data_IF_974942771479
#
_entry.id   IF_974942771479
#
_cell.length_a   1.000
_cell.length_b   1.000
_cell.length_c   1.000
_cell.angle_alpha   90.00
_cell.angle_beta   90.00
_cell.angle_gamma   90.00
#
_symmetry.space_group_name_H-M   'P 1'
#
loop_
_entity.id
_entity.type
_entity.pdbx_description
1 polymer ?
#
# COMPACT_ATOMS: atom_id res chain seq x y z
N UNK A 1 -2.09 3.37 30.39
CA UNK A 1 -1.07 3.93 29.25
C UNK A 1 -1.43 5.14 28.47
N UNK A 2 -1.22 6.04 27.65
CA UNK A 2 -1.98 7.06 27.31
C UNK A 2 -2.12 6.77 25.99
N UNK A 3 -3.13 7.18 25.35
CA UNK A 3 -2.90 6.86 23.65
C UNK A 3 -2.11 7.47 23.51
N UNK A 4 -1.42 8.56 23.74
CA UNK A 4 -0.23 9.58 23.28
C UNK A 4 0.74 8.64 22.98
N UNK A 5 1.10 8.11 23.84
CA UNK A 5 2.41 6.84 24.07
C UNK A 5 2.62 5.85 23.15
N UNK A 6 1.09 5.26 22.58
CA UNK A 6 1.02 4.00 21.49
C UNK A 6 1.43 4.69 19.80
N UNK A 7 0.56 6.12 19.74
CA UNK A 7 0.57 6.76 19.09
C UNK A 7 2.01 7.28 18.44
N UNK A 8 2.64 7.78 19.39
CA UNK A 8 3.95 7.83 19.19
C UNK A 8 4.84 6.43 18.84
N UNK A 9 4.53 5.62 19.26
CA UNK A 9 5.12 4.14 18.92
C UNK A 9 5.06 3.86 17.56
N UNK A 10 3.55 3.51 17.01
CA UNK A 10 3.31 3.58 15.73
C UNK A 10 3.89 4.42 15.10
N UNK A 11 3.85 5.88 14.82
CA UNK A 11 4.64 6.96 14.25
C UNK A 11 6.05 6.53 14.03
N UNK A 12 6.64 6.36 14.83
CA UNK A 12 7.92 5.50 14.60
C UNK A 12 8.01 4.43 13.83
N UNK A 13 7.38 3.72 14.20
CA UNK A 13 7.82 2.05 13.78
C UNK A 13 6.80 2.13 11.75
N UNK A 14 6.28 3.38 11.61
CA UNK A 14 6.11 4.10 10.08
C UNK A 14 7.72 3.72 9.31
N UNK A 15 8.62 3.91 10.11
CA UNK A 15 10.03 4.08 9.39
C UNK A 15 10.19 2.50 8.88
N UNK A 16 9.67 1.02 9.50
CA UNK A 16 9.76 0.00 9.17
C UNK A 16 8.77 -0.45 7.83
N UNK A 17 7.81 0.17 7.78
CA UNK A 17 6.72 0.27 6.54
C UNK A 17 8.00 0.58 5.42
N UNK A 18 8.33 1.86 5.30
CA UNK A 18 8.66 2.42 4.50
C UNK A 18 9.60 1.97 3.68
N UNK A 19 10.82 1.50 4.94
CA UNK A 19 12.19 0.83 4.23
C UNK A 19 11.62 -0.78 3.75
N UNK A 20 10.71 -1.44 4.09
CA UNK A 20 10.31 -2.71 4.07
C UNK A 20 9.31 -2.90 2.37
N UNK A 21 8.35 -1.93 2.67
CA UNK A 21 7.65 -1.89 1.50
C UNK A 21 7.28 -0.53 0.65
N UNK A 22 7.13 0.42 1.08
CA UNK A 22 7.11 1.60 0.19
C UNK A 22 8.38 1.82 -0.24
N UNK A 23 9.49 2.46 -0.19
CA UNK A 23 10.59 2.65 -0.90
C UNK A 23 11.09 1.96 -1.57
N UNK A 24 11.35 0.71 -1.43
CA UNK A 24 11.92 -0.55 -2.45
C UNK A 24 10.98 -0.57 -3.92
N UNK A 25 9.59 -0.36 -3.66
CA UNK A 25 8.67 -0.54 -4.91
C UNK A 25 9.07 1.02 -5.35
N UNK A 26 8.84 1.52 -4.59
CA UNK A 26 8.67 3.31 -5.46
C UNK A 26 9.74 3.78 -6.18
N UNK A 27 11.09 3.44 -5.92
CA UNK A 27 12.43 3.01 -6.10
C UNK A 27 12.72 2.69 -6.78
N UNK A 28 12.29 1.05 -7.11
CA UNK A 28 12.37 0.41 -8.45
C UNK A 28 11.72 1.16 -10.06
N UNK A 29 10.93 1.58 -9.59
CA UNK A 29 10.03 2.62 -10.63
C UNK A 29 10.27 3.86 -10.79
N UNK A 30 11.52 4.53 -10.50
CA UNK A 30 11.91 6.06 -10.16
C UNK A 30 11.44 6.75 -11.14
N UNK A 31 11.05 7.05 -12.38
CA UNK A 31 10.71 7.77 -13.15
C UNK A 31 8.99 7.86 -13.06
N UNK A 32 8.20 7.36 -11.90
CA UNK A 32 6.71 7.20 -12.24
C UNK A 32 6.13 8.72 -12.10
N UNK A 33 6.38 9.63 -11.70
CA UNK A 33 6.22 11.30 -11.96
C UNK A 33 5.82 11.48 -13.42
N UNK A 34 6.71 11.14 -14.48
CA UNK A 34 7.27 11.55 -15.79
C UNK A 34 6.36 10.24 -16.56
N UNK A 35 6.26 9.00 -15.86
CA UNK A 35 6.19 8.31 -16.83
C UNK A 35 5.06 7.41 -15.95
N UNK A 36 3.61 7.20 -17.20
CA UNK A 36 2.26 7.02 -16.57
C UNK A 36 2.54 5.02 -16.49
N UNK A 37 3.61 4.41 -17.25
CA UNK A 37 3.68 3.10 -17.11
C UNK A 37 4.20 2.67 -15.50
N UNK A 38 4.95 3.56 -15.44
CA UNK A 38 5.79 3.34 -14.10
C UNK A 38 5.05 3.35 -13.04
N UNK A 39 4.18 4.39 -12.64
CA UNK A 39 2.80 4.75 -12.11
C UNK A 39 2.04 3.66 -12.17
N UNK A 40 1.06 3.08 -12.77
CA UNK A 40 0.64 2.31 -12.90
C UNK A 40 1.28 1.08 -12.61
N UNK A 41 2.39 0.62 -12.66
CA UNK A 41 3.49 -0.81 -12.34
C UNK A 41 3.84 -0.41 -10.69
N UNK A 42 3.97 0.57 -10.09
CA UNK A 42 3.80 0.84 -8.62
C UNK A 42 2.21 0.66 -7.53
N UNK A 43 1.14 0.93 -8.68
CA UNK A 43 -0.12 0.23 -8.59
C UNK A 43 -0.49 -0.96 -8.23
N UNK A 44 -0.30 -1.57 -9.13
CA UNK A 44 -0.47 -2.96 -9.38
C UNK A 44 0.62 -4.01 -8.11
N UNK A 45 1.38 -3.49 -8.41
CA UNK A 45 2.27 -4.04 -7.15
C UNK A 45 1.90 -3.76 -6.12
N UNK A 46 1.82 -2.91 -5.82
CA UNK A 46 1.39 -2.47 -4.29
C UNK A 46 -0.08 -2.14 -3.55
N UNK A 47 -1.12 -2.08 -4.54
CA UNK A 47 -2.55 -1.62 -4.15
C UNK A 47 -3.56 -2.63 -4.97
N UNK A 48 -3.47 -2.68 -6.25
CA UNK A 48 -4.69 -3.42 -7.65
C UNK A 48 -5.27 -4.46 -6.66
N UNK A 49 -4.75 -5.64 -6.03
CA UNK A 49 -5.11 -6.75 -6.01
C UNK A 49 -5.17 -7.18 -4.58
N UNK A 50 -5.32 -6.00 -3.59
CA UNK A 50 -5.14 -5.92 -1.97
C UNK A 50 -6.51 -6.48 -1.45
N UNK A 51 -6.72 -7.74 -1.94
CA UNK A 51 -8.13 -8.56 -1.69
C UNK A 51 -7.71 -9.54 -0.47
N UNK A 52 -8.81 -10.37 0.29
CA UNK A 52 -8.30 -11.90 0.68
C UNK A 52 -8.22 -12.41 0.03
N UNK A 53 -7.74 -13.36 -0.06
CA UNK A 53 -7.12 -14.68 -0.70
C UNK A 53 -6.69 -14.62 -2.22
N UNK A 54 -6.03 -13.44 -2.73
CA UNK A 54 -5.75 -13.13 -4.19
C UNK A 54 -4.32 -14.22 -4.36
N UNK A 55 -4.03 -14.26 -5.37
CA UNK A 55 -2.58 -15.25 -6.12
C UNK A 55 -1.66 -13.84 -6.13
N UNK A 56 -0.64 -15.09 -5.28
CA UNK A 56 0.70 -13.73 -5.05
C UNK A 56 0.79 -13.42 -7.04
N UNK A 57 0.58 -14.41 -7.74
CA UNK A 57 0.98 -14.10 -9.02
C UNK A 57 0.34 -12.71 -9.59
N UNK A 58 -0.60 -11.96 -9.34
CA UNK A 58 -1.15 -11.72 -10.10
C UNK A 58 -0.80 -10.14 -10.16
N UNK A 59 -0.19 -9.32 -9.27
CA UNK A 59 0.63 -7.96 -9.52
C UNK A 59 2.20 -8.28 -10.04
N UNK A 60 2.77 -9.53 -10.46
CA UNK A 60 4.09 -9.47 -10.87
C UNK A 60 2.94 -9.92 -12.59
N UNK A 61 2.58 -10.68 -13.09
CA UNK A 61 1.90 -11.12 -14.25
C UNK A 61 1.65 -9.51 -14.72
N UNK A 62 0.53 -9.29 -14.04
CA UNK A 62 -0.23 -7.57 -14.50
C UNK A 62 1.20 -6.25 -14.95
N UNK A 63 2.16 -6.44 -14.27
CA UNK A 63 3.07 -5.82 -14.60
C UNK A 63 3.87 -6.19 -15.53
N UNK A 64 4.05 -7.87 -16.09
CA UNK A 64 4.52 -7.89 -16.98
C UNK A 64 3.83 -7.91 -18.78
N UNK A 65 2.19 -7.81 -18.04
CA UNK A 65 1.73 -7.80 -19.21
C UNK A 65 1.46 -6.20 -19.81
N UNK A 66 1.49 -5.29 -18.99
CA UNK A 66 1.24 -3.89 -19.23
C UNK A 66 2.82 -3.69 -19.98
N UNK A 67 4.18 -3.66 -19.22
CA UNK A 67 5.29 -3.67 -20.03
C UNK A 67 5.69 -4.13 -21.38
N UNK A 68 5.35 -5.06 -21.56
CA UNK A 68 5.50 -5.88 -22.89
C UNK A 68 4.55 -4.96 -23.61
N UNK A 69 2.87 -4.81 -23.08
CA UNK A 69 2.09 -3.98 -24.20
C UNK A 69 2.70 -2.86 -24.62
N UNK A 70 3.40 -2.20 -23.63
CA UNK A 70 4.24 -0.57 -23.90
C UNK A 70 4.54 -0.94 -25.33
N UNK A 71 5.71 -2.03 -25.52
CA UNK A 71 6.20 -1.91 -26.11
C UNK A 71 5.81 -2.12 -28.12
N UNK A 72 4.56 -3.02 -28.03
CA UNK A 72 3.26 -3.20 -28.95
C UNK A 72 2.42 -2.04 -29.43
N UNK A 73 2.21 -1.06 -28.42
CA UNK A 73 1.41 -0.05 -28.28
C UNK A 73 -0.20 -0.64 -28.30
N UNK A 74 -0.10 -1.82 -27.57
CA UNK A 74 -1.59 -2.44 -27.46
C UNK A 74 -2.51 -1.72 -27.03
N UNK A 75 -3.75 -2.29 -26.97
CA UNK A 75 -5.32 -1.61 -26.62
C UNK A 75 -5.42 -2.14 -24.97
N UNK A 76 -5.90 -1.77 -24.11
CA UNK A 76 -6.50 -2.14 -22.82
C UNK A 76 -7.04 -3.26 -23.05
N UNK A 77 -7.80 -4.21 -23.81
CA UNK A 77 -8.70 -5.12 -24.10
C UNK A 77 -7.10 -6.23 -24.52
N UNK A 78 -5.84 -5.70 -25.35
CA UNK A 78 -5.08 -6.94 -25.71
C UNK A 78 -4.24 -7.17 -24.13
N UNK A 79 -3.56 -5.82 -23.45
CA UNK A 79 -3.22 -5.48 -22.02
C UNK A 79 -4.26 -7.28 -21.36
N UNK A 80 -5.52 -6.79 -21.02
CA UNK A 80 -6.09 -7.85 -20.31
C UNK A 80 -5.99 -9.52 -20.89
N UNK A 81 -5.84 -9.66 -22.09
CA UNK A 81 -5.69 -10.89 -22.83
C UNK A 81 -4.23 -11.63 -22.27
N UNK A 82 -3.43 -10.76 -22.73
CA UNK A 82 -2.18 -10.94 -22.11
C UNK A 82 -1.67 -11.62 -21.17
N UNK A 83 -2.35 -10.70 -20.05
CA UNK A 83 -2.50 -10.73 -18.51
C UNK A 83 -3.13 -12.17 -18.34
N UNK A 84 -4.43 -12.58 -18.69
CA UNK A 84 -4.84 -13.80 -18.78
C UNK A 84 -4.16 -15.10 -19.04
N UNK A 85 -3.29 -14.76 -20.27
CA UNK A 85 -2.62 -15.97 -20.43
C UNK A 85 -1.32 -16.42 -19.25
N UNK A 86 -0.58 -15.24 -18.59
CA UNK A 86 0.37 -15.61 -18.12
C UNK A 86 -0.37 -15.97 -16.68
N UNK A 87 -1.53 -16.30 -16.75
CA UNK A 87 -2.05 -17.19 -15.46
C UNK A 87 -3.20 -18.42 -16.13
N UNK A 88 -3.23 -18.44 -17.12
CA UNK A 88 -3.32 -19.46 -17.95
C UNK A 88 -4.78 -19.24 -17.55
N UNK A 89 -5.73 -18.02 -17.69
CA UNK A 89 -6.85 -17.80 -17.08
C UNK A 89 -7.59 -18.50 -15.93
N UNK A 90 -6.71 -18.46 -14.82
CA UNK A 90 -7.49 -19.09 -13.56
C UNK A 90 -7.55 -18.40 -12.51
N UNK A 91 -8.97 -18.01 -11.81
CA UNK A 91 -8.87 -17.40 -10.43
C UNK A 91 -9.73 -15.99 -11.27
N UNK A 92 -9.72 -15.88 -12.91
CA UNK A 92 -10.15 -14.05 -13.11
C UNK A 92 -11.13 -13.81 -13.02
N UNK A 93 -11.23 -12.98 -11.28
CA UNK A 93 -12.73 -12.25 -11.50
C UNK A 93 -12.86 -10.86 -12.50
N UNK A 94 -13.38 -10.81 -13.54
CA UNK A 94 -13.67 -9.79 -14.60
C UNK A 94 -14.18 -8.43 -13.37
N UNK A 95 -14.76 -8.40 -12.85
CA UNK A 95 -15.62 -7.23 -12.09
C UNK A 95 -14.91 -6.98 -10.71
N UNK A 96 -13.60 -7.56 -10.50
CA UNK A 96 -12.80 -6.87 -9.47
C UNK A 96 -11.50 -6.67 -10.07
N UNK A 97 -11.23 -6.96 -11.67
CA UNK A 97 -9.78 -6.68 -12.19
C UNK A 97 -9.82 -5.53 -12.40
N UNK A 98 -8.61 -4.90 -12.20
CA UNK A 98 -7.95 -3.25 -12.92
C UNK A 98 -8.03 -3.35 -14.20
N UNK A 99 -7.38 -4.58 -14.76
CA UNK A 99 -7.02 -5.04 -16.28
C UNK A 99 -7.88 -4.91 -16.81
N UNK A 100 -9.10 -5.42 -16.34
CA UNK A 100 -10.01 -5.80 -17.29
C UNK A 100 -10.71 -4.68 -18.20
N UNK A 101 -10.51 -4.89 -19.43
CA UNK A 101 -11.40 -3.98 -20.13
C UNK A 101 -12.62 -4.14 -20.96
N UNK A 102 -13.82 -3.95 -20.91
CA UNK A 102 -14.99 -3.85 -21.76
C UNK A 102 -15.80 -2.98 -22.10
N UNK A 103 -15.96 -2.64 -23.51
CA UNK A 103 -16.60 -1.43 -23.79
C UNK A 103 -17.93 -1.03 -23.28
N UNK A 104 -18.53 -2.21 -22.90
CA UNK A 104 -20.15 -1.33 -21.92
C UNK A 104 -19.96 -0.62 -20.87
N UNK A 105 -19.36 -1.88 -19.69
CA UNK A 105 -18.85 -1.59 -18.61
C UNK A 105 -17.89 -0.10 -18.32
N UNK A 106 -17.10 -0.03 -19.09
CA UNK A 106 -15.93 0.84 -19.32
C UNK A 106 -16.39 2.57 -19.52
N UNK A 107 -17.73 2.62 -19.72
CA UNK A 107 -18.65 4.02 -20.38
C UNK A 107 -19.17 4.29 -18.75
N UNK A 108 -19.26 3.18 -18.03
CA UNK A 108 -20.82 3.84 -16.91
C UNK A 108 -20.45 4.29 -15.86
N UNK A 109 -19.84 2.72 -15.15
CA UNK A 109 -19.13 2.78 -13.69
C UNK A 109 -18.30 1.35 -13.86
N UNK A 110 -17.01 1.81 -12.84
CA UNK A 110 -16.30 1.04 -12.69
C UNK A 110 -15.69 0.37 -13.94
N UNK A 111 -14.25 1.36 -13.96
CA UNK A 111 -13.56 0.84 -15.66
C UNK A 111 -12.40 0.22 -15.48
N UNK A 112 -11.88 0.11 -16.88
CA UNK A 112 -10.42 -0.66 -16.20
C UNK A 112 -9.31 0.38 -16.41
N UNK A 113 -8.25 0.25 -15.96
CA UNK A 113 -8.05 1.46 -15.25
C UNK A 113 -6.96 2.82 -16.22
N UNK A 114 -7.08 2.18 -17.86
CA UNK A 114 -6.62 3.62 -18.48
C UNK A 114 -7.89 4.31 -18.96
N UNK A 115 -8.87 3.43 -18.67
CA UNK A 115 -10.71 4.64 -19.25
C UNK A 115 -10.64 5.53 -17.59
N UNK A 116 -10.52 4.96 -16.80
CA UNK A 116 -10.54 5.65 -15.29
C UNK A 116 -9.35 6.84 -15.48
N UNK A 117 -8.66 6.71 -15.78
CA UNK A 117 -7.35 7.69 -15.43
C UNK A 117 -7.33 8.56 -17.07
N UNK A 118 -7.71 7.98 -18.13
CA UNK A 118 -7.72 8.73 -19.37
C UNK A 118 -6.37 9.04 -19.65
N UNK A 119 -5.57 10.41 -19.95
CA UNK A 119 -4.16 11.07 -20.14
C UNK A 119 -3.99 10.88 -18.89
N UNK A 120 -4.60 10.98 -17.67
CA UNK A 120 -3.64 11.18 -16.50
C UNK A 120 -2.62 10.22 -15.87
N UNK A 121 -1.64 10.38 -15.09
CA UNK A 121 -0.67 10.17 -14.50
C UNK A 121 -1.24 9.80 -13.02
N UNK A 122 -1.56 8.09 -12.69
CA UNK A 122 -2.26 8.11 -11.40
C UNK A 122 -1.59 8.74 -9.79
N UNK A 123 -0.36 8.63 -10.06
CA UNK A 123 0.49 9.44 -9.07
C UNK A 123 0.78 10.38 -9.20
N UNK A 124 1.39 11.84 -10.17
CA UNK A 124 0.90 12.54 -10.42
C UNK A 124 -0.19 13.37 -9.90
N UNK A 125 -1.07 13.00 -10.75
CA UNK A 125 -2.55 13.25 -10.47
C UNK A 125 -2.88 13.39 -9.48
N UNK A 126 -2.57 12.62 -8.86
CA UNK A 126 -3.35 12.47 -7.11
C UNK A 126 -2.34 13.06 -6.19
N UNK A 127 -1.11 13.43 -6.44
CA UNK A 127 -0.25 14.44 -5.96
C UNK A 127 -0.59 16.17 -5.90
N UNK A 128 -1.20 16.01 -7.29
CA UNK A 128 -1.72 17.32 -7.85
C UNK A 128 -2.65 17.58 -6.47
N UNK A 129 -3.71 16.85 -6.53
CA UNK A 129 -4.98 17.09 -6.27
C UNK A 129 -4.41 16.91 -4.36
N UNK A 130 -3.95 15.86 -3.98
CA UNK A 130 -3.75 16.52 -2.61
C UNK A 130 -3.02 17.40 -2.19
N UNK A 131 -1.75 18.04 -2.96
CA UNK A 131 -1.28 19.30 -2.91
C UNK A 131 -2.42 20.64 -2.81
N UNK A 132 -4.06 20.24 -3.64
CA UNK A 132 -4.68 21.20 -3.67
C UNK A 132 -5.65 20.99 -2.38
N UNK A 133 -5.72 20.20 -1.81
CA UNK A 133 -6.87 20.13 -0.60
C UNK A 133 -7.97 19.01 -1.55
N UNK A 134 -8.18 18.50 -2.86
CA UNK A 134 -8.95 18.12 -3.10
C UNK A 134 -8.91 16.56 -2.51
N UNK A 135 -8.94 15.90 -1.43
CA UNK A 135 -8.62 14.28 -1.69
C UNK A 135 -9.86 13.80 -1.98
N UNK A 136 -10.95 14.27 -1.88
CA UNK A 136 -12.09 13.60 -2.38
C UNK A 136 -11.57 13.10 -3.85
N UNK A 137 -11.55 14.29 -4.32
CA UNK A 137 -11.77 14.12 -5.96
C UNK A 137 -10.12 13.29 -6.47
N UNK A 138 -9.82 12.45 -6.04
CA UNK A 138 -8.79 11.91 -6.22
C UNK A 138 -8.88 10.82 -5.49
N UNK A 139 -9.93 10.40 -4.60
CA UNK A 139 -10.63 8.93 -3.90
C UNK A 139 -11.18 8.63 -5.00
N UNK A 140 -12.35 9.42 -5.26
CA UNK A 140 -13.60 9.21 -5.95
C UNK A 140 -13.15 8.97 -7.43
N UNK A 141 -12.29 9.05 -8.09
CA UNK A 141 -11.18 9.10 -9.30
C UNK A 141 -10.76 7.55 -9.29
N UNK A 142 -10.01 7.32 -8.11
CA UNK A 142 -9.31 5.68 -8.00
C UNK A 142 -10.73 4.98 -8.12
N UNK A 143 -12.05 4.85 -7.10
CA UNK A 143 -12.71 4.19 -7.09
C UNK A 143 -13.65 4.05 -8.51
N UNK A 144 -13.24 4.52 -9.24
CA UNK A 144 -13.87 4.46 -10.56
C UNK A 144 -13.21 3.73 -11.82
N UNK A 145 -11.87 3.00 -10.71
CA UNK A 145 -11.09 1.72 -11.15
C UNK A 145 -11.55 0.88 -10.80
N UNK A 146 -12.14 -0.06 -11.45
CA UNK A 146 -12.61 -1.76 -11.14
C UNK A 146 -11.46 -2.47 -10.50
N UNK A 147 -12.31 -2.98 -8.85
CA UNK A 147 -11.58 -3.65 -7.62
C UNK A 147 -11.26 -2.56 -6.96
N UNK A 148 -11.72 -1.36 -7.49
CA UNK A 148 -10.68 -0.71 -5.94
C UNK A 148 -11.88 0.37 -5.08
N UNK A 149 -11.67 -0.43 -4.09
CA UNK A 149 -12.86 -0.05 -2.67
C UNK A 149 -12.16 1.53 -2.34
N UNK A 150 -12.73 1.57 -1.17
CA UNK A 150 -12.71 2.56 -0.67
C UNK A 150 -11.36 2.39 0.33
N UNK A 151 -10.40 1.58 0.70
CA UNK A 151 -9.71 0.77 1.11
C UNK A 151 -8.29 0.38 0.38
N UNK A 152 -9.05 0.46 -0.75
CA UNK A 152 -7.65 0.54 -1.66
C UNK A 152 -6.99 1.97 -2.12
N UNK A 153 -8.17 2.84 -1.97
CA UNK A 153 -8.25 4.38 -2.85
C UNK A 153 -7.09 4.62 -1.68
N UNK A 154 -8.05 4.68 -0.32
CA UNK A 154 -7.42 5.62 0.65
C UNK A 154 -5.79 4.71 1.21
N UNK A 155 -5.92 3.50 0.87
CA UNK A 155 -4.14 2.87 0.93
C UNK A 155 -3.11 3.68 0.11
N UNK A 156 -3.32 3.74 -1.26
CA UNK A 156 -2.88 4.44 -2.26
C UNK A 156 -2.52 5.72 -2.18
N UNK A 157 -3.78 6.64 -1.69
CA UNK A 157 -3.39 8.04 -1.59
C UNK A 157 -2.40 8.19 -0.16
N UNK A 158 -2.95 7.49 0.86
CA UNK A 158 -2.01 7.40 2.34
C UNK A 158 -0.41 7.89 1.81
N UNK A 159 -0.36 6.29 0.99
CA UNK A 159 1.59 6.06 0.44
C UNK A 159 1.58 7.50 -0.02
N UNK A 160 1.15 7.67 -1.29
CA UNK A 160 1.90 9.15 -2.07
C UNK A 160 1.78 10.61 -1.25
N UNK A 161 0.93 10.23 0.12
CA UNK A 161 0.89 11.35 0.53
C UNK A 161 2.17 11.96 1.81
N UNK A 162 2.17 10.62 2.26
CA UNK A 162 4.17 10.19 2.88
C UNK A 162 4.71 9.82 2.09
N UNK A 163 4.77 9.95 0.75
CA UNK A 163 5.91 9.73 -0.29
C UNK A 163 6.33 11.36 -0.92
N UNK A 164 6.02 12.33 -0.43
CA UNK A 164 5.62 13.35 -1.21
C UNK A 164 5.91 14.49 0.12
N UNK A 165 5.39 13.92 1.21
CA UNK A 165 5.85 14.77 2.73
C UNK A 165 4.41 16.28 2.35
N UNK A 166 3.35 15.28 1.35
CA UNK A 166 1.72 16.16 1.79
C UNK A 166 0.85 16.38 2.98
N UNK A 167 0.42 17.09 3.59
CA UNK A 167 -0.60 17.10 4.75
C UNK A 167 -1.44 17.91 4.45
N UNK A 168 -2.55 17.54 3.82
CA UNK A 168 -4.14 17.98 3.51
C UNK A 168 -4.70 18.34 4.44
N UNK A 169 -5.73 18.84 4.56
CA UNK A 169 -5.97 19.58 5.68
C UNK A 169 -7.71 18.90 5.91
N UNK A 170 -7.89 18.85 4.56
CA UNK A 170 -9.96 18.90 4.59
C UNK A 170 -9.91 16.86 4.20
N UNK A 171 -10.56 16.62 4.64
CA UNK A 171 -11.33 14.73 4.32
C UNK A 171 -10.20 14.27 4.35
N UNK A 172 -9.06 14.27 5.47
CA UNK A 172 -8.05 13.55 5.12
C UNK A 172 -8.29 12.03 6.13
N UNK A 173 -9.38 11.89 6.63
CA UNK A 173 -9.95 10.73 6.76
C UNK A 173 -9.91 9.46 5.91
N UNK A 174 -10.35 10.15 4.78
CA UNK A 174 -10.01 9.54 3.02
C UNK A 174 -8.46 9.00 3.06
N UNK A 175 -7.33 9.33 3.50
CA UNK A 175 -6.27 9.29 3.42
C UNK A 175 -5.82 7.83 4.91
N UNK A 176 -6.71 7.34 5.62
CA UNK A 176 -6.70 6.09 6.54
C UNK A 176 -7.72 5.10 6.05
N UNK A 177 -6.93 4.09 5.60
CA UNK A 177 -7.00 2.72 5.18
C UNK A 177 -7.55 2.15 6.58
N UNK A 178 -8.07 1.40 6.37
CA UNK A 178 -9.10 0.19 7.40
C UNK A 178 -9.11 -0.79 7.32
N UNK A 179 -8.10 -1.63 7.43
CA UNK A 179 -8.62 -2.62 7.83
C UNK A 179 -8.64 -3.67 9.53
N UNK A 180 -8.58 -5.09 8.92
CA UNK A 180 -9.07 -5.86 10.73
C UNK A 180 -7.87 -4.99 11.37
N UNK A 181 -6.67 -5.25 11.28
CA UNK A 181 -5.62 -4.50 11.95
C UNK A 181 -5.99 -3.35 12.74
N UNK A 182 -6.26 -2.17 11.84
CA UNK A 182 -6.20 -0.73 12.05
C UNK A 182 -7.88 -0.85 12.96
N UNK A 183 -8.67 -1.76 12.52
CA UNK A 183 -9.77 -1.79 13.11
C UNK A 183 -9.78 -2.14 14.72
N UNK A 184 -9.24 -3.20 14.94
CA UNK A 184 -8.47 -3.85 16.69
C UNK A 184 -7.90 -2.90 17.32
N UNK A 185 -7.00 -2.27 16.56
CA UNK A 185 -5.99 -1.25 17.47
C UNK A 185 -7.32 -0.11 17.84
N UNK A 186 -7.74 0.47 17.02
CA UNK A 186 -8.38 1.63 17.49
C UNK A 186 -9.67 1.54 18.11
N UNK A 187 -10.61 0.51 18.18
CA UNK A 187 -11.18 -0.40 18.49
C UNK A 187 -11.13 -0.59 20.67
N UNK A 188 -10.10 -0.78 20.52
CA UNK A 188 -8.97 -1.36 22.01
C UNK A 188 -8.74 0.13 22.69
N UNK A 189 -7.97 0.73 21.61
CA UNK A 189 -7.73 2.27 22.32
C UNK A 189 -8.75 2.88 22.29
N UNK A 190 -9.98 3.20 21.92
CA UNK A 190 -11.29 3.85 21.75
C UNK A 190 -11.79 3.04 23.10
N UNK A 191 -11.57 2.15 23.54
CA UNK A 191 -12.74 1.27 24.40
C UNK A 191 -14.14 1.32 24.01
N UNK A 192 -14.36 0.98 22.62
CA UNK A 192 -15.86 0.98 21.89
C UNK A 192 -15.53 -0.26 20.05
N UNK A 193 -16.57 -1.20 20.35
CA UNK A 193 -16.34 -2.50 19.32
C UNK A 193 -17.40 -1.94 18.30
N UNK A 194 -18.17 -0.63 18.60
CA UNK A 194 -19.29 -0.56 17.17
C UNK A 194 -18.77 0.69 16.29
N UNK A 195 -17.93 0.92 16.09
CA UNK A 195 -16.84 2.16 14.87
C UNK A 195 -17.59 1.13 13.62
N UNK A 196 -17.89 1.98 13.42
CA UNK A 196 -17.50 1.80 11.00
C UNK A 196 -16.26 2.18 10.86
N UNK A 197 -15.99 2.13 9.45
CA UNK A 197 -14.89 2.30 8.59
C UNK A 197 -14.22 3.69 8.54
N UNK A 198 -15.18 4.49 8.64
CA UNK A 198 -15.10 5.98 8.31
C UNK A 198 -15.12 6.50 10.40
N UNK A 199 -15.57 6.18 10.97
CA UNK A 199 -15.22 6.81 12.30
C UNK A 199 -13.90 6.08 13.05
N UNK A 200 -13.73 5.16 12.59
CA UNK A 200 -12.06 4.83 12.56
C UNK A 200 -11.45 5.64 12.21
N UNK A 201 -11.48 5.90 10.65
CA UNK A 201 -10.29 6.77 10.23
C UNK A 201 -10.56 8.21 11.10
N UNK A 202 -12.01 8.86 11.05
CA UNK A 202 -11.88 10.04 11.47
C UNK A 202 -11.22 9.89 13.19
N UNK A 203 -11.02 8.90 14.07
CA UNK A 203 -10.74 9.22 15.18
C UNK A 203 -9.06 9.26 15.13
N UNK A 204 -8.86 8.17 13.96
CA UNK A 204 -6.85 7.94 13.76
C UNK A 204 -6.87 9.61 13.45
N UNK A 205 -7.10 10.76 12.34
CA UNK A 205 -7.10 11.87 12.00
C UNK A 205 -7.12 12.60 13.35
N UNK A 206 -8.05 12.64 13.73
CA UNK A 206 -8.34 13.71 15.20
C UNK A 206 -7.92 13.72 16.38
N UNK A 207 -7.11 12.17 16.61
CA UNK A 207 -6.44 11.32 17.91
C UNK A 207 -5.11 11.90 17.74
N UNK A 208 -4.47 11.62 16.59
CA UNK A 208 -3.45 12.40 16.11
C UNK A 208 -2.93 13.23 15.70
N UNK A 209 -4.11 14.50 15.46
CA UNK A 209 -3.92 16.05 15.51
C UNK A 209 -3.84 16.75 16.55
N UNK A 210 -4.43 16.36 17.69
CA UNK A 210 -4.51 16.15 19.47
C UNK A 210 -2.74 15.57 19.82
N UNK A 211 -2.44 14.94 19.40
CA UNK A 211 -1.28 14.39 19.87
C UNK A 211 -0.15 15.24 19.15
N UNK A 212 -0.58 15.87 17.94
CA UNK A 212 0.89 16.64 16.84
C UNK A 212 1.57 15.23 16.58
N UNK A 213 0.94 14.37 15.90
CA UNK A 213 1.32 13.26 15.31
C UNK A 213 0.74 13.18 14.05
N UNK A 214 1.77 12.75 12.65
CA UNK A 214 1.26 12.45 11.53
C UNK A 214 0.02 11.71 10.95
N UNK A 215 -1.06 11.61 10.93
CA UNK A 215 -1.96 10.43 11.20
C UNK A 215 -1.52 8.92 9.60
N UNK A 216 -1.18 9.74 8.76
CA UNK A 216 -0.54 8.81 7.43
C UNK A 216 0.47 8.12 7.83
N UNK A 217 1.55 8.33 8.53
CA UNK A 217 2.80 7.46 9.38
C UNK A 217 2.33 6.82 10.52
N UNK A 218 1.05 7.36 11.20
CA UNK A 218 0.73 6.39 12.16
C UNK A 218 -0.03 4.98 11.96
N UNK A 219 -0.82 5.28 10.93
CA UNK A 219 -1.63 4.31 10.10
C UNK A 219 -0.39 3.41 9.96
N UNK A 220 0.27 3.62 8.88
CA UNK A 220 1.66 2.56 8.39
C UNK A 220 2.40 2.16 9.45
N UNK A 221 2.55 2.61 10.59
CA UNK A 221 2.88 1.52 11.67
C UNK A 221 2.18 1.26 12.63
N UNK A 222 0.98 1.36 12.93
CA UNK A 222 0.17 0.64 13.12
C UNK A 222 -0.08 -0.96 12.41
N UNK A 223 -0.28 -0.55 11.23
CA UNK A 223 -0.88 -1.92 10.07
C UNK A 223 0.79 -2.83 10.55
N UNK A 224 2.04 -2.11 10.45
CA UNK A 224 3.22 -2.63 10.50
C UNK A 224 3.46 -3.84 11.81
N UNK A 225 3.66 -2.39 12.95
CA UNK A 225 3.09 -3.16 14.50
C UNK A 225 2.28 -4.45 14.54
N UNK A 226 1.37 -4.03 14.18
CA UNK A 226 0.11 -5.49 13.92
C UNK A 226 0.19 -6.49 13.16
N UNK A 227 0.50 -6.25 12.04
CA UNK A 227 0.88 -7.63 10.73
C UNK A 227 2.33 -8.45 10.83
N UNK A 228 3.14 -7.18 11.52
CA UNK A 228 4.34 -7.63 11.28
C UNK A 228 5.80 -7.95 12.32
N UNK A 229 5.36 -7.52 13.09
CA UNK A 229 6.03 -7.38 14.98
C UNK A 229 4.87 -7.95 15.73
N UNK A 230 3.55 -7.60 15.82
CA UNK A 230 2.84 -8.70 17.05
C UNK A 230 2.24 -9.74 16.72
N UNK A 231 2.07 -9.79 14.78
CA UNK A 231 2.24 -11.19 14.03
C UNK A 231 0.98 -11.79 14.56
N UNK A 232 -0.13 -11.77 15.47
CA UNK A 232 -1.21 -12.08 16.17
C UNK A 232 -2.03 -11.07 16.80
N UNK A 233 -3.38 -11.80 16.65
CA UNK A 233 -4.82 -10.87 17.80
C UNK A 233 -4.29 -11.02 19.18
N UNK A 234 -3.35 -11.97 19.64
CA UNK A 234 -2.95 -12.08 21.40
C UNK A 234 -2.02 -11.22 21.58
N UNK A 235 -0.69 -11.36 20.16
CA UNK A 235 0.59 -10.48 20.69
C UNK A 235 -0.42 -8.48 20.70
N UNK A 236 -1.28 -8.44 19.80
CA UNK A 236 -1.53 -7.06 19.65
C UNK A 236 -1.94 -7.16 20.70
N UNK A 237 -3.23 -7.89 21.64
CA UNK A 237 -3.87 -7.33 22.60
C UNK A 237 -3.08 -6.52 23.78
N UNK A 238 -2.10 -7.78 24.01
CA UNK A 238 -0.75 -7.85 25.06
C UNK A 238 -0.92 -6.90 24.67
N UNK A 239 0.18 -6.11 23.68
CA UNK A 239 0.30 -4.90 23.38
C UNK A 239 0.14 -3.62 23.38
N UNK A 240 -1.23 -3.72 23.38
CA UNK A 240 -2.14 -2.21 24.13
C UNK A 240 -2.35 -2.34 25.29
N UNK A 241 -2.54 -3.32 26.46
CA UNK A 241 -2.64 -3.11 27.32
C UNK A 241 -1.16 -2.85 28.31
N UNK A 242 -0.20 -3.50 27.68
CA UNK A 242 1.15 -3.08 27.99
C UNK A 242 2.18 -2.63 27.47
N UNK A 243 2.27 -1.19 27.10
CA UNK A 243 4.10 -0.90 27.29
C UNK A 243 5.03 -1.21 26.69
N UNK A 244 5.19 -1.65 27.87
CA UNK A 244 6.33 -3.09 28.54
C UNK A 244 6.64 -3.90 27.17
N UNK A 245 5.63 -4.53 26.90
CA UNK A 245 5.29 -5.96 26.10
C UNK A 245 5.55 -5.51 24.96
N UNK A 246 4.86 -4.28 24.58
CA UNK A 246 4.97 -4.08 22.93
C UNK A 246 6.04 -3.33 22.63
N UNK A 247 6.73 -2.51 23.59
CA UNK A 247 8.52 -2.10 23.50
C UNK A 247 9.47 -3.20 22.96
N UNK A 248 9.47 -4.57 24.18
CA UNK A 248 10.05 -6.05 24.36
C UNK A 248 9.83 -6.35 22.83
N UNK A 249 8.97 -6.68 22.16
CA UNK A 249 8.29 -6.96 20.57
C UNK A 249 8.88 -6.15 19.40
N UNK A 250 9.46 -4.74 19.78
CA UNK A 250 9.71 -3.95 19.39
C UNK A 250 11.31 -4.05 18.75
N UNK A 251 11.96 -4.20 20.35
CA UNK A 251 13.17 -4.86 20.52
C UNK A 251 13.77 -5.54 19.90
N UNK A 252 12.89 -6.85 20.34
CA UNK A 252 13.52 -8.42 19.43
C UNK A 252 13.69 -8.21 17.95
N UNK A 253 12.14 -7.59 17.64
CA UNK A 253 11.94 -7.18 15.87
C UNK A 253 13.44 -6.63 15.28
N UNK A 254 13.88 -5.78 16.15
CA UNK A 254 14.75 -4.83 15.29
C UNK A 254 16.11 -5.69 15.56
N UNK A 255 16.48 -6.23 16.79
CA UNK A 255 17.20 -7.26 16.85
C UNK A 255 17.50 -7.96 15.73
N UNK A 256 16.17 -8.64 15.39
CA UNK A 256 16.04 -9.47 14.07
C UNK A 256 16.54 -8.71 12.84
N UNK A 257 16.06 -7.74 12.05
CA UNK A 257 16.29 -7.07 11.67
C UNK A 257 17.80 -7.07 11.37
N UNK A 258 18.70 -6.64 12.19
CA UNK A 258 20.46 -6.28 12.61
C UNK A 258 21.12 -7.69 11.91
N UNK A 259 20.62 -8.36 12.49
CA UNK A 259 21.16 -9.96 12.36
C UNK A 259 20.72 -10.17 10.75
N UNK A 260 19.63 -10.16 9.97
CA UNK A 260 19.60 -10.26 8.75
C UNK A 260 19.73 -9.65 7.92
N UNK A 261 19.95 -8.16 8.48
CA UNK A 261 20.91 -7.12 7.22
C UNK A 261 22.46 -7.87 7.40
N UNK A 262 22.68 -8.45 8.62
CA UNK A 262 24.46 -8.57 8.39
C UNK A 262 24.42 -9.69 7.40
N UNK A 263 23.54 -11.13 7.89
CA UNK A 263 23.46 -12.43 6.87
C UNK A 263 23.27 -11.53 5.29
N UNK A 264 22.56 -10.84 5.19
CA UNK A 264 22.65 -10.16 3.60
C UNK A 264 23.55 -9.39 3.52
N UNK A 265 24.40 -9.03 3.90
CA UNK A 265 25.56 -8.37 3.89
C UNK A 265 26.67 -9.74 3.17
N UNK A 266 26.65 -10.59 4.21
CA UNK A 266 27.21 -12.04 3.51
C UNK A 266 27.06 -12.88 2.13
N UNK A 267 25.68 -12.84 2.26
CA UNK A 267 25.00 -13.06 1.00
C UNK A 267 25.65 -12.41 -0.29
N UNK A 268 25.39 -11.52 0.04
CA UNK A 268 25.90 -10.51 -1.75
C UNK A 268 27.89 -10.95 -2.01
N UNK A 269 28.24 -11.32 -0.90
CA UNK A 269 29.95 -11.31 -0.72
C UNK A 269 29.85 -12.19 -1.40
N UNK A 270 29.15 -13.81 -1.34
CA UNK A 270 29.27 -14.83 -1.93
C UNK A 270 28.64 -15.04 -3.40
N UNK A 271 27.50 -14.58 -3.21
CA UNK A 271 26.96 -14.02 -4.80
C UNK A 271 28.30 -13.54 -5.69
N UNK A 272 29.09 -12.67 -5.38
CA UNK A 272 30.06 -11.63 -6.20
C UNK A 272 31.14 -12.42 -6.54
N UNK A 273 31.51 -13.64 -5.60
CA UNK A 273 33.25 -14.83 -5.91
C UNK A 273 31.82 -15.51 -6.46
N UNK A 274 30.97 -15.86 -6.62
CA UNK A 274 30.54 -17.04 -7.55
C UNK A 274 30.57 -16.73 -8.85
N UNK A 275 30.04 -15.31 -8.82
CA UNK A 275 29.95 -15.02 -10.32
C UNK A 275 31.10 -14.30 -11.32
N UNK A 276 32.53 -14.21 -9.97
CA UNK A 276 33.58 -13.79 -10.51
C UNK A 276 34.53 -15.31 -11.05
N UNK A 277 33.87 -16.37 -10.45
CA UNK A 277 34.74 -17.58 -10.61
C UNK A 277 33.84 -17.87 -11.74
N UNK A 278 32.47 -17.71 -12.59
CA UNK A 278 32.03 -17.98 -13.83
C UNK A 278 32.42 -17.37 -14.84
N UNK A 279 33.05 -16.15 -14.82
CA UNK A 279 33.36 -15.22 -15.61
C UNK A 279 35.12 -15.53 -16.03
N UNK A 280 35.86 -16.16 -15.18
CA UNK A 280 37.48 -16.65 -15.11
C UNK A 280 37.66 -18.24 -15.14
N UNK A 281 36.65 -18.68 -15.32
CA UNK A 281 36.71 -19.92 -15.87
C UNK A 281 36.05 -20.66 -17.28
#
# INVERSE_FOLDING_TARGET
>A
MTNLDMLNMFEAVSVLFRASYQEPLWGKYCNHLRNSIDAVCIFFIGYAFEHQGRSPSYPPAAVKAIKESKANNDSPQEIWKIFGSFIHNKGLNKDINPLNHDDNSCNTKEMCIWCALGSKNIISASKEDLNKDQIKVAHDRLKRIRGVGNKIASLFLRDVAVNYNLTPIKDRWLLQPVDIWIRRIVQSLNNSSEMDNRAIAEWIVDRCKECNINPERCNQGMWYFAARIAGSDFELEQSLQDMNYARNLLKNHISVLKTSSSAAIELESQLNNWLFAELCG
#
